data_IF_977079991887
#
_entry.id   IF_977079991887
#
_cell.length_a   1.000
_cell.length_b   1.000
_cell.length_c   1.000
_cell.angle_alpha   90.00
_cell.angle_beta   90.00
_cell.angle_gamma   90.00
#
_symmetry.space_group_name_H-M   'P 1'
#
loop_
_entity.id
_entity.type
_entity.pdbx_description
1 polymer ?
#
# COMPACT_ATOMS: atom_id res chain seq x y z
N UNK A 1 11.04 14.32 1.06
CA UNK A 1 11.07 12.85 0.51
C UNK A 1 10.58 11.36 1.04
N UNK A 2 10.23 10.68 0.15
CA UNK A 2 9.47 9.58 0.76
C UNK A 2 10.60 8.34 0.55
N UNK A 3 11.02 7.12 1.45
CA UNK A 3 11.79 5.71 0.63
C UNK A 3 10.81 4.90 1.18
N UNK A 4 10.38 3.71 -0.32
CA UNK A 4 9.67 2.55 0.24
C UNK A 4 10.45 1.22 -0.61
N UNK A 5 9.24 0.68 -0.46
CA UNK A 5 9.58 -0.46 -1.23
C UNK A 5 9.06 -0.21 -2.63
N UNK A 6 10.02 -0.87 -4.46
CA UNK A 6 9.48 -0.22 -5.34
C UNK A 6 8.03 -0.95 -6.02
N UNK A 7 7.57 -2.33 -5.14
CA UNK A 7 6.09 -2.38 -5.23
C UNK A 7 4.90 -2.05 -4.44
N UNK A 8 5.44 -0.61 -3.58
CA UNK A 8 4.95 -0.50 -2.74
C UNK A 8 4.19 1.28 -3.47
N UNK A 9 3.33 1.57 -2.95
CA UNK A 9 2.80 3.03 -3.21
C UNK A 9 3.62 4.10 -1.96
N UNK A 10 3.56 5.34 -2.56
CA UNK A 10 4.75 5.93 -1.31
C UNK A 10 3.80 6.54 -0.26
N UNK A 11 4.20 5.84 1.48
CA UNK A 11 2.95 6.79 1.96
C UNK A 11 3.45 7.79 2.74
N UNK A 12 2.95 9.06 2.28
CA UNK A 12 3.61 10.49 2.82
C UNK A 12 3.29 10.71 4.48
N UNK A 13 2.70 9.82 4.95
CA UNK A 13 2.76 9.82 6.48
C UNK A 13 4.30 9.37 7.17
N UNK A 14 4.89 8.39 6.29
CA UNK A 14 6.24 8.52 6.58
C UNK A 14 7.60 9.22 5.70
N UNK A 15 7.40 10.39 5.50
CA UNK A 15 8.77 11.05 4.93
C UNK A 15 9.73 11.71 5.87
N UNK A 16 10.71 12.32 5.11
CA UNK A 16 11.68 13.51 5.69
C UNK A 16 11.48 15.01 4.65
N UNK A 17 11.75 15.73 5.29
CA UNK A 17 11.66 17.04 4.62
C UNK A 17 13.04 17.53 4.67
N UNK A 18 13.16 18.31 3.13
CA UNK A 18 14.71 18.37 2.46
C UNK A 18 14.05 20.38 2.81
N UNK A 19 15.03 20.77 3.03
CA UNK A 19 14.68 22.40 3.34
C UNK A 19 14.76 22.94 1.77
N UNK A 20 14.61 24.31 1.50
CA UNK A 20 15.32 24.64 -0.21
C UNK A 20 16.54 25.46 0.30
N UNK A 21 16.87 25.19 -1.20
CA UNK A 21 18.68 25.85 -1.25
C UNK A 21 19.54 24.98 -0.41
N UNK A 22 19.41 24.08 -0.43
CA UNK A 22 20.61 23.55 0.54
C UNK A 22 20.56 22.45 -0.06
N UNK A 23 21.44 21.59 0.03
CA UNK A 23 22.11 20.26 -0.58
C UNK A 23 21.96 19.16 0.58
N UNK A 24 21.38 17.67 0.77
CA UNK A 24 21.10 17.11 1.88
C UNK A 24 21.38 15.28 1.15
N UNK A 25 22.91 14.97 2.20
CA UNK A 25 22.95 13.55 1.67
C UNK A 25 22.67 12.83 2.92
N UNK A 26 22.20 11.84 2.01
CA UNK A 26 21.07 10.76 3.07
C UNK A 26 21.84 9.09 2.56
N UNK A 27 22.30 8.61 3.64
CA UNK A 27 22.61 7.04 3.52
C UNK A 27 21.00 6.20 3.91
N UNK A 28 21.43 5.20 2.73
CA UNK A 28 20.28 3.92 3.14
C UNK A 28 20.82 3.19 2.93
N UNK A 29 20.00 2.15 4.21
CA UNK A 29 20.83 0.92 4.56
C UNK A 29 19.65 0.27 4.21
N UNK A 30 19.37 -0.07 3.75
CA UNK A 30 18.21 -1.41 3.40
C UNK A 30 18.37 -2.70 4.17
N UNK A 31 17.55 -3.21 5.20
CA UNK A 31 17.57 -4.19 6.03
C UNK A 31 16.32 -5.31 5.36
N UNK A 32 16.96 -6.40 5.08
CA UNK A 32 15.94 -7.52 4.37
C UNK A 32 15.50 -8.79 5.15
N UNK A 33 14.47 -8.93 5.17
CA UNK A 33 13.93 -10.42 6.14
C UNK A 33 13.25 -10.71 5.24
N UNK A 34 14.08 -12.26 4.83
CA UNK A 34 14.00 -13.33 4.01
C UNK A 34 13.65 -14.66 5.54
N UNK A 35 12.97 -15.30 4.31
CA UNK A 35 12.14 -16.49 5.08
C UNK A 35 13.29 -17.85 4.77
N UNK A 36 13.65 -18.68 5.55
CA UNK A 36 14.64 -19.61 5.43
C UNK A 36 14.26 -20.51 4.42
N UNK A 37 15.02 -21.50 3.69
CA UNK A 37 14.37 -22.23 2.12
C UNK A 37 13.59 -23.85 2.52
N UNK A 38 13.85 -23.99 3.99
CA UNK A 38 13.02 -25.48 5.09
C UNK A 38 11.32 -24.96 5.05
N UNK A 39 11.57 -23.33 5.57
CA UNK A 39 10.22 -22.86 6.12
C UNK A 39 9.33 -22.43 4.45
N UNK A 40 10.05 -22.73 3.37
CA UNK A 40 9.28 -22.58 2.35
C UNK A 40 8.22 -23.18 1.73
N UNK A 41 8.38 -24.47 2.42
CA UNK A 41 7.69 -25.94 2.38
C UNK A 41 6.15 -25.59 2.60
N UNK A 42 6.16 -25.28 3.59
CA UNK A 42 4.90 -24.53 4.54
C UNK A 42 4.12 -24.06 3.92
N UNK A 43 2.77 -24.25 3.96
CA UNK A 43 1.72 -23.17 3.25
C UNK A 43 1.49 -22.41 3.68
N UNK A 44 0.97 -21.34 3.46
CA UNK A 44 0.55 -19.91 3.20
C UNK A 44 -0.54 -20.32 4.67
N UNK A 45 -1.55 -21.23 5.21
CA UNK A 45 -2.33 -21.24 6.02
C UNK A 45 -1.95 -21.72 7.37
N UNK A 46 -0.50 -22.72 7.00
CA UNK A 46 0.43 -22.75 8.38
C UNK A 46 1.25 -21.87 9.06
N UNK A 47 1.46 -20.87 8.26
CA UNK A 47 2.72 -19.61 8.13
C UNK A 47 1.62 -18.02 8.72
N UNK A 48 0.62 -18.50 8.50
CA UNK A 48 -0.05 -17.11 8.51
C UNK A 48 0.15 -15.71 8.11
N UNK A 49 0.65 -15.95 6.91
CA UNK A 49 1.14 -15.21 5.82
C UNK A 49 1.45 -15.70 4.49
N UNK A 50 1.88 -14.69 3.59
CA UNK A 50 2.15 -14.92 2.20
C UNK A 50 3.37 -14.13 1.69
N UNK A 51 3.94 -15.15 0.99
CA UNK A 51 4.74 -14.55 0.05
C UNK A 51 4.36 -13.66 -1.08
N UNK A 52 5.39 -13.00 -1.64
CA UNK A 52 5.01 -12.06 -2.69
C UNK A 52 4.56 -12.50 -4.19
N UNK A 53 3.82 -13.53 -4.34
CA UNK A 53 3.67 -14.36 -5.34
C UNK A 53 2.09 -15.50 -4.98
N UNK A 54 2.24 -15.72 -3.83
CA UNK A 54 1.26 -16.62 -3.20
C UNK A 54 -0.38 -15.91 -2.84
N UNK A 55 -0.20 -14.64 -2.90
CA UNK A 55 -2.06 -14.01 -2.95
C UNK A 55 -1.93 -12.59 -4.51
N UNK A 56 -2.89 -13.65 -4.59
CA UNK A 56 -3.60 -12.06 -5.79
C UNK A 56 -3.84 -11.02 -5.17
N UNK A 57 -3.38 -9.61 -6.09
CA UNK A 57 -4.57 -8.61 -5.55
C UNK A 57 -4.40 -8.47 -6.85
N UNK A 58 -5.74 -7.91 -7.29
CA UNK A 58 -6.61 -6.83 -7.77
C UNK A 58 -5.87 -5.58 -8.82
N UNK A 59 -5.31 -4.74 -7.62
CA UNK A 59 -4.84 -3.50 -8.04
C UNK A 59 -3.21 -3.58 -8.25
N UNK A 60 -2.35 -4.42 -7.36
CA UNK A 60 -1.35 -4.67 -7.20
C UNK A 60 -0.65 -5.85 -8.04
N UNK A 61 0.64 -6.00 -8.88
CA UNK A 61 1.49 -7.38 -9.26
C UNK A 61 2.11 -8.02 -7.76
N UNK A 62 2.36 -7.53 -7.12
CA UNK A 62 3.35 -8.38 -6.14
C UNK A 62 2.13 -7.97 -4.91
N UNK A 63 2.33 -8.89 -4.01
CA UNK A 63 1.37 -9.28 -2.49
C UNK A 63 2.93 -8.53 -1.52
N UNK A 64 2.60 -7.60 -0.77
CA UNK A 64 2.91 -7.20 0.43
C UNK A 64 1.57 -6.83 1.06
N UNK A 65 2.05 -6.69 2.69
CA UNK A 65 1.09 -6.34 3.83
C UNK A 65 0.38 -5.27 3.31
N UNK A 66 1.21 -3.95 2.90
CA UNK A 66 0.57 -3.02 2.82
C UNK A 66 -0.40 -2.74 0.94
N UNK A 67 -0.23 -3.47 0.19
CA UNK A 67 -0.51 -3.18 -0.93
C UNK A 67 -1.99 -4.26 -1.04
N UNK A 68 -1.81 -5.00 0.23
CA UNK A 68 -3.29 -6.14 0.53
C UNK A 68 -3.93 -5.18 1.60
N UNK A 69 -4.07 -4.17 2.29
CA UNK A 69 -4.27 -3.13 3.09
C UNK A 69 -4.70 -1.91 2.25
N UNK A 70 -4.20 -1.39 1.42
CA UNK A 70 -4.83 -0.56 0.33
C UNK A 70 -5.87 -1.31 -0.72
N UNK A 71 -5.66 -2.39 -0.80
CA UNK A 71 -6.66 -2.82 -1.53
C UNK A 71 -8.23 -2.68 -0.67
N UNK A 72 -8.18 -3.19 0.33
CA UNK A 72 -8.66 -3.21 1.29
C UNK A 72 -9.73 -2.36 1.41
N UNK A 73 -9.03 -1.44 2.03
CA UNK A 73 -9.43 0.03 1.81
C UNK A 73 -10.18 1.01 0.92
N UNK A 74 -9.54 0.56 -0.18
CA UNK A 74 -10.50 1.21 -1.91
C UNK A 74 -11.32 0.15 -1.54
N UNK A 75 -11.51 -1.01 -1.34
CA UNK A 75 -12.81 -1.80 -1.82
C UNK A 75 -14.02 -1.34 -0.52
N UNK A 76 -13.35 -1.31 0.59
CA UNK A 76 -14.60 -0.61 1.76
C UNK A 76 -15.01 0.64 1.80
N UNK A 77 -14.02 1.48 0.80
CA UNK A 77 -14.47 3.12 0.66
C UNK A 77 -15.43 3.22 -0.51
N UNK A 78 -15.30 2.03 -1.77
CA UNK A 78 -16.20 2.11 -2.80
C UNK A 78 -17.51 1.78 -2.16
N UNK A 79 -17.66 0.37 -1.01
CA UNK A 79 -18.62 -0.33 -0.73
C UNK A 79 -19.74 0.95 0.09
N UNK A 80 -18.63 1.43 0.67
CA UNK A 80 -19.50 2.20 2.02
C UNK A 80 -19.66 3.99 0.97
N UNK A 81 -19.02 4.42 0.36
CA UNK A 81 -19.17 6.01 -0.34
C UNK A 81 -19.55 5.68 -1.60
N UNK A 82 -19.61 4.93 -2.09
CA UNK A 82 -19.74 4.47 -3.39
C UNK A 82 -18.89 5.00 -4.41
N UNK A 83 -17.53 5.74 -4.52
CA UNK A 83 -16.34 6.61 -5.06
C UNK A 83 -15.07 6.23 -4.55
N UNK A 84 -13.81 6.05 -5.07
CA UNK A 84 -12.45 5.61 -4.95
C UNK A 84 -11.90 7.11 -4.59
N UNK A 85 -11.22 7.41 -3.41
CA UNK A 85 -10.18 8.90 -3.07
C UNK A 85 -9.44 8.23 -4.23
N UNK A 86 -9.24 9.66 -4.61
CA UNK A 86 -8.27 9.82 -5.83
C UNK A 86 -6.58 9.23 -5.78
N UNK A 87 -6.04 9.26 -4.67
CA UNK A 87 -5.07 8.26 -3.98
C UNK A 87 -4.93 7.11 -4.55
N UNK A 88 -6.03 6.61 -3.89
CA UNK A 88 -6.31 4.87 -4.12
C UNK A 88 -6.08 3.86 -5.07
N UNK A 89 -5.84 2.84 -5.44
CA UNK A 89 -5.78 1.89 -6.01
C UNK A 89 -7.51 1.48 -6.94
N UNK A 90 -7.02 1.56 -7.56
CA UNK A 90 -8.70 1.74 -8.45
C UNK A 90 -8.59 0.50 -9.88
N UNK A 91 -9.91 0.40 -10.11
CA UNK A 91 -10.18 0.15 -11.37
C UNK A 91 -10.09 0.97 -12.55
N UNK A 92 -10.69 0.48 -14.21
CA UNK A 92 -10.92 0.79 -15.12
C UNK A 92 -11.63 1.98 -14.99
N UNK A 93 -12.24 2.72 -15.25
CA UNK A 93 -13.22 3.98 -15.43
C UNK A 93 -13.62 4.22 -13.95
N UNK A 94 -12.63 4.64 -12.64
CA UNK A 94 -13.33 4.57 -11.42
C UNK A 94 -14.34 5.86 -11.64
N UNK A 95 -15.11 5.52 -10.58
CA UNK A 95 -16.21 7.28 -10.02
C UNK A 95 -14.91 7.48 -8.71
N UNK A 96 -14.38 8.94 -9.07
CA UNK A 96 -13.41 9.54 -7.88
C UNK A 96 -14.57 10.54 -6.90
N UNK A 97 -14.10 10.66 -5.91
CA UNK A 97 -14.69 11.21 -4.70
C UNK A 97 -14.49 12.19 -4.59
N UNK A 98 -15.38 12.80 -4.94
CA UNK A 98 -15.07 14.61 -5.16
C UNK A 98 -15.42 14.91 -3.35
N UNK A 99 -15.53 16.55 -3.48
CA UNK A 99 -15.38 17.46 -1.89
C UNK A 99 -16.90 16.52 -0.84
N UNK A 100 -18.07 16.69 -1.73
CA UNK A 100 -19.37 16.39 -1.20
C UNK A 100 -19.01 14.61 -0.99
N UNK A 101 -18.10 14.19 -0.85
CA UNK A 101 -17.70 12.67 -0.20
C UNK A 101 -16.70 12.31 1.14
N UNK A 102 -16.68 13.81 1.21
CA UNK A 102 -15.27 14.51 2.66
C UNK A 102 -15.67 13.55 3.76
N UNK A 103 -17.02 13.70 4.54
CA UNK A 103 -17.47 13.03 5.63
C UNK A 103 -17.67 11.52 5.34
N UNK A 104 -18.09 11.06 4.78
CA UNK A 104 -18.05 9.97 4.35
C UNK A 104 -16.13 8.91 4.37
N UNK A 105 -15.36 9.76 3.56
CA UNK A 105 -14.01 9.77 3.37
C UNK A 105 -13.30 9.16 4.90
N UNK A 106 -13.66 10.32 5.83
CA UNK A 106 -12.98 10.42 7.10
C UNK A 106 -13.60 9.40 7.85
N UNK A 107 -15.16 8.91 7.84
CA UNK A 107 -15.52 7.68 8.30
C UNK A 107 -14.86 6.31 8.10
N UNK A 108 -14.89 6.84 6.64
CA UNK A 108 -13.89 5.29 6.57
C UNK A 108 -12.57 4.66 6.66
N UNK A 109 -12.38 5.62 7.24
CA UNK A 109 -10.75 5.86 7.13
C UNK A 109 -10.26 4.52 8.67
#
# INVERSE_FOLDING_TARGET
VTLHHPSELPDMDRHFRVPLDQAVLVGIKPRMITVSEELKSYTPKERQCYFSKEKYLRYFKRYTQNNCLHECYSNFTLQKCGCYPFYMPKNDSPVICGPGSNECLENSR
#
